data_IF_919895101478
#
_entry.id   IF_919895101478
#
_cell.length_a   1.000
_cell.length_b   1.000
_cell.length_c   1.000
_cell.angle_alpha   90.00
_cell.angle_beta   90.00
_cell.angle_gamma   90.00
#
_symmetry.space_group_name_H-M   'P 1'
#
loop_
_entity.id
_entity.type
_entity.pdbx_description
1 polymer ?
#
# COMPACT_ATOMS: atom_id res chain seq x y z
N UNK A 1 -0.38 21.18 13.40
CA UNK A 1 -1.60 20.75 12.88
C UNK A 1 -2.34 19.25 13.09
N UNK A 2 -3.14 19.13 14.16
CA UNK A 2 -3.96 17.97 14.14
C UNK A 2 -5.15 17.73 13.38
N UNK A 3 -5.95 19.47 13.12
CA UNK A 3 -6.51 19.39 12.52
C UNK A 3 -7.12 18.55 10.77
N UNK A 4 -5.99 18.30 10.73
CA UNK A 4 -5.60 17.63 9.07
C UNK A 4 -5.45 16.37 8.60
N UNK A 5 -5.62 15.94 9.74
CA UNK A 5 -5.17 14.35 9.80
C UNK A 5 -6.03 13.61 9.24
N UNK A 6 -7.23 14.13 10.22
CA UNK A 6 -8.34 13.19 10.24
C UNK A 6 -9.34 13.28 8.61
N UNK A 7 -9.39 14.81 8.12
CA UNK A 7 -9.67 14.55 6.69
C UNK A 7 -8.90 13.78 5.79
N UNK A 8 -7.81 14.30 5.82
CA UNK A 8 -6.74 13.06 4.66
C UNK A 8 -6.79 11.64 4.50
N UNK A 9 -7.14 11.03 6.03
CA UNK A 9 -7.18 9.61 6.61
C UNK A 9 -8.56 9.33 5.79
N UNK A 10 -9.23 10.27 5.78
CA UNK A 10 -10.72 9.61 5.40
C UNK A 10 -10.68 9.27 3.50
N UNK A 11 -9.36 10.16 2.98
CA UNK A 11 -9.73 10.26 1.22
C UNK A 11 -8.54 8.94 0.69
N UNK A 12 -7.75 8.23 1.97
CA UNK A 12 -7.06 7.38 1.35
C UNK A 12 -7.74 5.90 1.06
N UNK A 13 -7.33 5.87 -0.17
CA UNK A 13 -8.04 4.27 -0.61
C UNK A 13 -7.49 3.23 0.24
N UNK A 14 -8.40 2.90 1.56
CA UNK A 14 -7.67 2.02 2.85
C UNK A 14 -8.42 0.62 2.09
N UNK A 15 -9.27 0.47 0.92
CA UNK A 15 -10.15 -0.85 0.41
C UNK A 15 -8.83 -1.21 -0.48
N UNK A 16 -8.50 -0.33 -0.76
CA UNK A 16 -7.33 -1.09 -2.05
C UNK A 16 -6.33 -1.40 -1.96
N UNK A 17 -5.65 -0.93 -0.57
CA UNK A 17 -4.30 -0.89 0.22
C UNK A 17 -4.38 -2.09 0.99
N UNK A 18 -5.43 -2.57 1.58
CA UNK A 18 -6.08 -3.58 2.57
C UNK A 18 -5.98 -4.64 1.40
N UNK A 19 -6.92 -4.24 0.51
CA UNK A 19 -7.05 -5.35 -0.70
C UNK A 19 -5.61 -6.12 -1.16
N UNK A 20 -4.64 -5.15 -1.82
CA UNK A 20 -3.82 -5.21 -1.67
C UNK A 20 -2.48 -6.51 -1.36
N UNK A 21 -2.54 -5.56 0.33
CA UNK A 21 -2.07 -5.71 1.08
C UNK A 21 -2.57 -7.63 1.13
N UNK A 22 -3.23 -7.58 1.70
CA UNK A 22 -4.25 -9.25 1.85
C UNK A 22 -3.89 -10.26 0.75
N UNK A 23 -3.73 -9.79 -0.73
CA UNK A 23 -3.11 -10.77 -1.55
C UNK A 23 -1.94 -10.92 -1.50
N UNK A 24 -1.04 -9.99 -0.93
CA UNK A 24 0.62 -9.70 -0.87
C UNK A 24 1.11 -11.01 0.06
N UNK A 25 0.30 -10.87 1.21
CA UNK A 25 0.32 -11.87 2.66
C UNK A 25 -0.08 -13.40 2.36
N UNK A 26 -1.14 -13.19 1.57
CA UNK A 26 -1.51 -14.70 1.09
C UNK A 26 -0.70 -15.35 0.20
N UNK A 27 0.32 -14.52 -0.54
CA UNK A 27 1.55 -15.14 -1.70
C UNK A 27 2.48 -15.17 -0.99
N UNK A 28 2.83 -14.33 0.54
CA UNK A 28 3.99 -14.77 1.21
C UNK A 28 3.77 -15.67 2.22
N UNK A 29 2.62 -16.16 2.48
CA UNK A 29 2.19 -17.22 3.29
C UNK A 29 2.57 -18.84 2.56
N UNK A 30 2.71 -18.85 1.20
CA UNK A 30 2.22 -19.65 0.38
C UNK A 30 3.57 -20.79 0.24
N UNK A 31 4.67 -20.02 0.74
CA UNK A 31 5.96 -21.16 0.94
C UNK A 31 6.10 -22.28 2.17
N UNK A 32 5.28 -21.31 3.20
CA UNK A 32 5.33 -22.24 4.12
C UNK A 32 4.09 -23.50 4.20
N UNK A 33 2.95 -23.61 3.22
CA UNK A 33 2.39 -24.23 3.01
C UNK A 33 2.76 -25.27 2.50
N UNK A 34 4.20 -25.45 1.99
CA UNK A 34 4.63 -25.74 0.63
C UNK A 34 5.44 -27.07 1.53
N UNK A 35 5.80 -28.02 1.08
CA UNK A 35 6.70 -29.28 1.76
C UNK A 35 8.08 -29.12 1.63
N UNK A 36 8.60 -28.55 0.55
CA UNK A 36 9.84 -28.40 0.59
C UNK A 36 10.10 -26.94 -0.69
N UNK A 37 9.78 -25.66 -0.08
CA UNK A 37 9.98 -24.82 -0.60
C UNK A 37 11.38 -24.25 -1.55
N UNK A 38 11.43 -24.36 -2.69
CA UNK A 38 12.41 -23.51 -2.83
C UNK A 38 12.99 -22.47 -2.93
N UNK A 39 14.58 -21.96 -2.72
CA UNK A 39 14.90 -20.40 -2.31
C UNK A 39 14.40 -19.77 -3.71
N UNK A 40 14.62 -20.43 -4.67
CA UNK A 40 13.92 -19.13 -6.05
C UNK A 40 12.31 -18.68 -5.85
N UNK A 41 11.73 -19.55 -5.39
CA UNK A 41 10.05 -20.10 -5.46
C UNK A 41 9.94 -18.92 -4.37
N UNK A 42 10.78 -18.90 -3.15
CA UNK A 42 10.34 -18.23 -2.03
C UNK A 42 10.52 -16.66 -2.37
N UNK A 43 11.51 -16.78 -3.29
CA UNK A 43 11.82 -15.07 -4.07
C UNK A 43 11.14 -14.46 -5.13
N UNK A 44 10.39 -15.35 -5.68
CA UNK A 44 9.51 -15.21 -6.68
C UNK A 44 8.28 -14.78 -6.07
N UNK A 45 7.40 -15.47 -4.98
CA UNK A 45 6.09 -15.41 -4.19
C UNK A 45 6.72 -13.84 -3.51
N UNK A 46 7.46 -13.33 -3.11
CA UNK A 46 7.81 -12.30 -2.50
C UNK A 46 7.78 -11.28 -3.60
N UNK A 47 8.54 -11.40 -4.06
CA UNK A 47 8.07 -10.21 -5.42
C UNK A 47 6.72 -9.91 -6.05
N UNK A 48 5.81 -11.22 -6.29
CA UNK A 48 4.49 -10.90 -6.20
C UNK A 48 3.87 -10.28 -5.64
N UNK A 49 3.76 -10.61 -4.30
CA UNK A 49 3.34 -9.98 -3.32
C UNK A 49 4.30 -8.61 -2.89
N UNK A 50 5.16 -8.00 -3.16
CA UNK A 50 5.37 -6.37 -3.58
C UNK A 50 4.52 -5.84 -5.02
N UNK A 51 4.37 -6.29 -5.72
CA UNK A 51 3.67 -6.00 -6.58
C UNK A 51 1.99 -6.20 -6.34
N UNK A 52 1.59 -7.22 -5.66
CA UNK A 52 0.23 -6.80 -5.35
C UNK A 52 0.29 -5.62 -4.20
N UNK A 53 1.24 -5.49 -3.23
CA UNK A 53 0.97 -4.55 -2.63
C UNK A 53 1.14 -2.95 -3.34
N UNK A 54 2.24 -2.99 -4.05
CA UNK A 54 2.49 -1.80 -5.51
C UNK A 54 1.14 -0.98 -5.79
N UNK A 55 0.34 -2.08 -6.20
CA UNK A 55 -0.76 -1.85 -6.79
C UNK A 55 -2.08 -1.32 -6.20
N UNK A 56 -2.03 -1.41 -4.99
CA UNK A 56 -2.80 -1.40 -3.51
C UNK A 56 -2.31 0.09 -3.56
N UNK A 57 -1.09 0.61 -3.36
CA UNK A 57 -0.71 2.19 -3.38
C UNK A 57 -0.68 2.99 -4.89
N UNK A 58 -0.59 2.03 -5.45
CA UNK A 58 -0.77 3.33 -6.85
C UNK A 58 -2.34 3.90 -6.78
N UNK A 59 -3.26 3.53 -6.05
CA UNK A 59 -4.60 4.46 -5.83
C UNK A 59 -4.42 5.08 -4.89
N UNK A 60 -3.45 5.30 -4.30
CA UNK A 60 -3.18 6.38 -3.53
C UNK A 60 -2.96 7.85 -4.22
N UNK A 61 -1.96 7.25 -5.47
CA UNK A 61 -1.57 8.03 -6.25
C UNK A 61 -2.46 8.57 -7.20
N UNK A 62 -3.81 7.55 -7.14
CA UNK A 62 -4.74 7.87 -8.20
C UNK A 62 -5.59 8.74 -7.27
N UNK A 63 -6.17 9.91 -7.88
CA UNK A 63 -7.12 11.31 -7.55
C UNK A 63 -8.36 11.16 -8.75
N UNK A 64 -9.07 10.34 -7.85
CA UNK A 64 -10.55 10.42 -8.70
C UNK A 64 -11.17 11.43 -9.08
N UNK A 65 -10.85 12.83 -8.03
CA UNK A 65 -11.44 14.02 -8.94
C UNK A 65 -10.57 15.19 -9.12
N UNK A 66 -9.76 14.40 -10.40
CA UNK A 66 -8.91 15.34 -10.78
C UNK A 66 -10.07 16.04 -11.55
N UNK A 67 -10.95 15.99 -12.36
CA UNK A 67 -11.57 16.60 -13.42
C UNK A 67 -12.16 17.54 -12.91
N UNK A 68 -12.68 17.98 -11.48
CA UNK A 68 -13.69 18.61 -11.26
C UNK A 68 -12.83 20.02 -9.92
N UNK A 69 -11.51 19.20 -9.51
CA UNK A 69 -10.80 20.01 -8.56
C UNK A 69 -9.19 21.45 -8.96
N UNK A 70 -9.30 21.32 -10.48
CA UNK A 70 -8.28 21.69 -11.19
C UNK A 70 -8.20 23.80 -10.44
N UNK A 71 -9.18 24.13 -9.90
CA UNK A 71 -8.99 25.14 -9.33
C UNK A 71 -8.83 25.60 -8.31
N UNK A 72 -7.99 24.67 -7.67
CA UNK A 72 -8.29 24.92 -5.83
C UNK A 72 -6.25 24.91 -5.85
N UNK A 73 -6.67 26.36 -5.54
CA UNK A 73 -4.61 26.75 -5.24
C UNK A 73 -4.08 26.01 -3.94
N UNK A 74 -4.30 24.61 -3.48
CA UNK A 74 -3.99 23.44 -2.75
C UNK A 74 -2.82 22.68 -3.07
N UNK A 75 -1.34 23.70 -2.84
CA UNK A 75 0.03 22.63 -3.53
C UNK A 75 -0.75 20.92 -3.65
N UNK A 76 -0.50 20.58 -4.69
CA UNK A 76 -1.31 18.71 -4.82
C UNK A 76 0.38 17.79 -4.41
N UNK A 77 1.65 18.41 -3.82
CA UNK A 77 2.47 17.99 -3.49
C UNK A 77 2.49 17.45 -2.15
N UNK A 78 1.50 18.42 -1.19
CA UNK A 78 1.61 18.59 -0.11
C UNK A 78 0.59 17.52 0.91
N UNK A 79 -0.22 17.15 -0.20
CA UNK A 79 -1.53 16.13 0.02
C UNK A 79 -0.97 15.09 -0.18
N UNK A 80 0.21 14.83 -1.16
CA UNK A 80 0.37 13.29 -1.85
C UNK A 80 1.42 13.15 -0.39
N UNK A 81 2.47 13.95 0.40
CA UNK A 81 3.41 13.80 1.21
C UNK A 81 2.49 13.63 2.44
N UNK A 82 1.22 13.90 2.91
CA UNK A 82 0.85 13.86 3.71
C UNK A 82 0.50 12.18 3.93
N UNK A 83 -0.49 12.09 2.72
CA UNK A 83 -0.43 10.85 2.44
C UNK A 83 0.28 9.95 2.39
N UNK A 84 1.43 9.81 1.96
CA UNK A 84 2.66 9.14 1.64
C UNK A 84 2.89 9.06 3.12
N UNK A 85 3.11 9.65 3.99
CA UNK A 85 3.69 10.01 5.98
C UNK A 85 2.62 8.67 6.41
N UNK A 86 1.49 8.93 5.94
CA UNK A 86 0.24 8.23 6.85
C UNK A 86 0.52 6.18 6.53
N UNK A 87 1.17 6.31 5.11
CA UNK A 87 0.92 5.10 4.58
C UNK A 87 2.30 4.33 5.13
N UNK A 88 3.11 5.53 4.81
CA UNK A 88 4.49 4.90 5.40
C UNK A 88 4.88 3.85 6.46
N UNK A 89 4.22 4.13 7.36
CA UNK A 89 4.21 3.07 8.65
C UNK A 89 3.32 1.96 8.49
N UNK A 90 2.60 1.75 8.09
CA UNK A 90 1.65 0.66 7.86
C UNK A 90 2.48 -0.13 6.33
N UNK A 91 2.95 0.24 5.10
CA UNK A 91 4.35 -0.05 4.72
C UNK A 91 5.23 -1.10 5.08
N UNK A 92 5.90 -0.10 6.47
CA UNK A 92 6.64 -0.73 7.24
C UNK A 92 6.50 -2.02 7.73
N UNK A 93 5.49 -1.92 8.62
CA UNK A 93 4.08 -3.46 9.01
C UNK A 93 4.13 -4.42 7.97
N UNK A 94 3.82 -4.16 7.09
CA UNK A 94 3.44 -4.80 6.06
C UNK A 94 4.40 -5.69 5.62
N UNK A 95 5.52 -5.27 5.12
CA UNK A 95 6.65 -5.52 4.59
C UNK A 95 7.54 -6.48 6.01
N UNK A 96 7.57 -5.92 7.38
CA UNK A 96 7.84 -6.83 8.14
C UNK A 96 7.29 -8.22 8.37
N UNK A 97 6.12 -8.15 8.35
CA UNK A 97 5.11 -9.14 8.31
C UNK A 97 5.71 -10.33 7.44
N UNK A 98 5.73 -10.19 5.77
CA UNK A 98 6.27 -10.35 4.45
C UNK A 98 7.49 -11.28 4.85
N UNK A 99 8.08 -10.64 5.51
CA UNK A 99 9.98 -11.28 6.17
C UNK A 99 9.54 -12.04 7.22
N UNK A 100 8.38 -12.24 7.98
CA UNK A 100 8.23 -12.79 9.20
C UNK A 100 7.37 -14.33 8.60
N UNK A 101 6.94 -13.99 7.89
CA UNK A 101 6.00 -15.28 6.81
C UNK A 101 7.12 -15.58 5.96
#
# INVERSE_FOLDING_TARGET
MPGLVRPVARTVPWRAIGAGSAVGLLLAVSPRLTQNPDAWFTVQVLRAATVAFAVGLAFLLDDPARHTTAAVPVRRAVRHALRLALVVPVAALWWTAALLL
#
